data_IF_268920619748
#
_entry.id   IF_268920619748
#
_cell.length_a   1.000
_cell.length_b   1.000
_cell.length_c   1.000
_cell.angle_alpha   90.00
_cell.angle_beta   90.00
_cell.angle_gamma   90.00
#
_symmetry.space_group_name_H-M   'P 1'
#
loop_
_entity.id
_entity.type
_entity.pdbx_description
1 polymer ?
#
# COMPACT_ATOMS: atom_id res chain seq x y z
N UNK A 1 -3.72 17.44 -15.17
CA UNK A 1 -2.83 17.58 -14.13
C UNK A 1 -2.69 18.56 -13.32
N UNK A 2 -2.94 18.98 -12.44
CA UNK A 2 -2.33 20.04 -11.56
C UNK A 2 -1.06 20.06 -10.63
N UNK A 3 0.03 20.72 -10.94
CA UNK A 3 1.26 20.87 -10.15
C UNK A 3 1.00 20.58 -8.64
N UNK A 4 1.64 20.24 -7.89
CA UNK A 4 1.60 20.09 -5.96
C UNK A 4 1.89 21.17 -5.69
N UNK A 5 0.84 21.57 -5.25
CA UNK A 5 0.92 23.18 -3.85
C UNK A 5 1.41 22.58 -2.82
N UNK A 6 1.97 21.54 -2.04
CA UNK A 6 2.41 21.27 -0.59
C UNK A 6 3.19 20.21 -1.01
N UNK A 7 3.83 20.04 -0.28
CA UNK A 7 5.47 18.98 0.05
C UNK A 7 4.33 17.41 0.23
N UNK A 8 5.11 16.23 -0.27
CA UNK A 8 4.70 15.21 -0.31
C UNK A 8 6.09 14.20 -0.21
N UNK A 9 5.77 13.01 0.43
CA UNK A 9 6.95 11.96 0.42
C UNK A 9 6.49 11.10 -0.45
N UNK A 10 6.78 10.25 -0.68
CA UNK A 10 6.22 9.10 -1.95
C UNK A 10 7.33 8.13 -1.81
N UNK A 11 7.05 6.44 -1.38
CA UNK A 11 7.96 5.54 -1.08
C UNK A 11 8.34 5.13 -2.96
N UNK A 12 9.00 4.61 -2.81
CA UNK A 12 9.48 3.79 -4.07
C UNK A 12 9.90 2.68 -3.58
N UNK A 13 9.25 1.83 -4.16
CA UNK A 13 9.23 0.07 -3.66
C UNK A 13 9.86 -1.07 -4.56
N UNK A 14 11.34 -1.28 -4.90
CA UNK A 14 11.73 -2.02 -5.15
C UNK A 14 10.90 -3.46 -5.38
N UNK A 15 10.52 -4.47 -6.60
CA UNK A 15 9.63 -5.26 -7.27
C UNK A 15 10.51 -6.23 -7.61
N UNK A 16 10.31 -7.55 -7.05
CA UNK A 16 10.80 -8.42 -8.15
C UNK A 16 10.10 -8.85 -9.21
N UNK A 17 8.63 -8.67 -9.28
CA UNK A 17 7.98 -8.71 -10.41
C UNK A 17 6.78 -7.71 -10.55
N UNK A 18 7.52 -7.04 -11.51
CA UNK A 18 6.87 -5.39 -11.82
C UNK A 18 5.27 -5.66 -11.94
N UNK A 19 5.05 -6.13 -12.74
CA UNK A 19 3.54 -6.21 -13.28
C UNK A 19 2.52 -7.21 -12.34
N UNK A 20 3.48 -8.28 -11.23
CA UNK A 20 2.66 -8.71 -10.33
C UNK A 20 2.45 -7.42 -9.46
N UNK A 21 3.16 -7.15 -8.52
CA UNK A 21 2.98 -5.98 -7.88
C UNK A 21 2.13 -5.31 -8.51
N UNK A 22 2.25 -4.35 -9.66
CA UNK A 22 1.12 -3.48 -9.62
C UNK A 22 -0.05 -3.58 -10.03
N UNK A 23 -0.67 -5.30 -10.29
CA UNK A 23 -1.69 -5.54 -10.21
C UNK A 23 -2.09 -5.86 -8.94
N UNK A 24 -1.24 -6.27 -7.55
CA UNK A 24 -1.54 -6.15 -6.49
C UNK A 24 -2.39 -4.73 -5.79
N UNK A 25 -1.37 -3.87 -5.84
CA UNK A 25 -1.77 -2.50 -5.85
C UNK A 25 -2.88 -2.22 -6.68
N UNK A 26 -3.17 -2.73 -7.64
CA UNK A 26 -4.60 -1.82 -8.51
C UNK A 26 -5.68 -2.64 -7.51
N UNK A 27 -5.42 -3.51 -6.48
CA UNK A 27 -6.63 -4.17 -5.76
C UNK A 27 -7.18 -3.42 -4.93
N UNK A 28 -5.77 -2.31 -4.53
CA UNK A 28 -5.86 -1.84 -3.54
C UNK A 28 -6.85 -0.12 -4.01
N UNK A 29 -6.90 -0.05 -4.93
CA UNK A 29 -7.38 1.06 -5.78
C UNK A 29 -6.27 2.01 -6.43
N UNK A 30 -4.83 1.38 -6.27
CA UNK A 30 -4.41 2.41 -6.70
C UNK A 30 -3.44 1.63 -8.32
N UNK A 31 -3.50 2.78 -8.75
CA UNK A 31 -3.72 3.03 -11.03
C UNK A 31 -2.55 3.78 -11.24
N UNK A 32 -1.74 3.47 -12.73
CA UNK A 32 -1.62 4.63 -12.87
C UNK A 32 -2.35 5.40 -13.65
N UNK A 33 -2.49 6.85 -13.60
CA UNK A 33 -3.19 7.63 -13.86
C UNK A 33 -3.48 7.91 -15.01
N UNK A 34 -2.11 8.30 -15.87
CA UNK A 34 -2.43 8.22 -17.29
C UNK A 34 -2.19 7.31 -18.44
N UNK A 35 -2.21 6.19 -17.73
CA UNK A 35 -1.82 4.97 -18.59
C UNK A 35 0.05 4.89 -19.37
N UNK A 36 0.80 5.99 -18.07
CA UNK A 36 2.01 6.15 -18.26
C UNK A 36 2.73 5.26 -17.41
N UNK A 37 3.98 4.87 -18.13
CA UNK A 37 4.76 3.96 -17.50
C UNK A 37 6.15 3.55 -18.43
N UNK A 38 6.91 3.50 -17.68
CA UNK A 38 7.98 2.98 -18.12
C UNK A 38 8.43 1.62 -17.81
N UNK A 39 9.49 0.81 -18.58
CA UNK A 39 8.96 -0.68 -18.54
C UNK A 39 9.69 -1.13 -16.97
N UNK A 40 10.55 -0.20 -15.88
CA UNK A 40 11.10 -0.80 -14.81
C UNK A 40 10.46 0.58 -13.69
N UNK A 41 9.55 1.12 -13.91
CA UNK A 41 9.20 2.15 -13.28
C UNK A 41 7.16 2.75 -13.63
N UNK A 42 6.63 2.58 -12.37
CA UNK A 42 5.49 2.74 -12.17
C UNK A 42 4.78 3.58 -11.01
N UNK A 43 4.48 4.25 -11.87
CA UNK A 43 3.56 5.83 -10.13
C UNK A 43 2.27 5.78 -10.45
N UNK A 44 2.04 4.97 -9.29
CA UNK A 44 0.43 4.72 -9.13
C UNK A 44 -0.18 5.82 -7.78
N UNK A 45 -1.71 5.69 -8.35
CA UNK A 45 -2.06 6.67 -7.36
C UNK A 45 -3.64 5.90 -6.99
N UNK A 46 -3.96 6.36 -5.57
CA UNK A 46 -5.36 5.94 -5.33
C UNK A 46 -6.23 7.21 -5.92
N UNK A 47 -5.67 8.12 -6.41
CA UNK A 47 -7.28 9.57 -6.47
C UNK A 47 -7.49 10.36 -5.49
N UNK A 48 -6.89 9.33 -4.39
CA UNK A 48 -7.26 10.17 -3.43
C UNK A 48 -6.24 10.86 -2.07
N UNK A 49 -5.20 11.01 -2.68
CA UNK A 49 -3.98 11.84 -2.46
C UNK A 49 -2.72 10.85 -1.74
N UNK A 50 -3.13 9.27 -2.29
CA UNK A 50 -1.83 8.48 -1.75
C UNK A 50 -1.34 8.12 -3.35
N UNK A 51 -0.11 8.02 -3.05
CA UNK A 51 0.61 7.43 -4.39
C UNK A 51 1.69 6.54 -3.95
N UNK A 52 2.35 5.77 -4.77
CA UNK A 52 3.68 4.78 -4.49
C UNK A 52 3.98 4.56 -5.80
N UNK A 53 5.22 4.15 -5.74
CA UNK A 53 5.97 4.67 -6.94
C UNK A 53 6.62 2.36 -7.01
N UNK A 54 6.66 2.18 -7.95
CA UNK A 54 6.91 0.64 -8.27
C UNK A 54 8.71 0.94 -9.08
N UNK A 55 9.38 -0.06 -9.03
CA UNK A 55 10.41 -0.14 -9.77
C UNK A 55 10.94 -1.61 -9.87
N UNK A 56 11.54 -1.90 -10.51
CA UNK A 56 12.08 -3.37 -10.76
C UNK A 56 13.26 -3.20 -9.65
N UNK A 57 13.18 -4.26 -8.60
CA UNK A 57 14.36 -4.65 -7.79
C UNK A 57 15.70 -4.88 -8.57
N UNK A 58 17.20 -4.44 -7.92
CA UNK A 58 18.42 -5.00 -7.79
C UNK A 58 17.97 -6.29 -7.40
N UNK A 59 18.32 -7.58 -7.90
CA UNK A 59 18.77 -8.86 -7.74
C UNK A 59 19.50 -8.61 -6.09
N UNK A 60 19.00 -9.22 -5.16
CA UNK A 60 19.18 -9.43 -4.17
C UNK A 60 18.41 -8.54 -2.83
N UNK A 61 18.11 -7.83 -3.15
CA UNK A 61 17.40 -6.19 -2.70
C UNK A 61 15.87 -6.93 -2.13
N UNK A 62 14.65 -7.08 -2.57
CA UNK A 62 13.75 -7.61 -2.39
C UNK A 62 13.76 -9.28 -1.88
N UNK A 63 14.11 -9.64 -0.86
CA UNK A 63 14.46 -11.00 -0.68
C UNK A 63 13.24 -11.23 0.25
N UNK A 64 12.13 -12.36 -0.12
CA UNK A 64 10.93 -12.59 0.96
C UNK A 64 11.08 -12.92 2.14
N UNK A 65 10.76 -12.19 3.10
CA UNK A 65 11.10 -13.19 4.65
C UNK A 65 11.95 -12.31 5.07
N UNK A 66 12.50 -11.30 4.26
CA UNK A 66 14.21 -10.64 4.97
C UNK A 66 13.53 -8.94 4.55
N UNK A 67 12.34 -8.58 4.00
CA UNK A 67 11.91 -7.17 3.39
C UNK A 67 11.30 -6.43 4.79
N UNK A 68 13.07 -5.78 5.16
CA UNK A 68 12.71 -5.06 6.54
C UNK A 68 11.64 -3.58 6.52
N UNK A 69 10.91 -3.47 5.57
CA UNK A 69 10.41 -1.72 4.73
C UNK A 69 9.03 -2.06 5.23
N UNK A 70 8.35 -1.35 5.14
CA UNK A 70 6.73 -1.33 5.70
C UNK A 70 6.00 -0.09 4.87
N UNK A 71 5.00 0.17 4.64
CA UNK A 71 4.25 0.94 4.14
C UNK A 71 3.03 1.34 4.63
N UNK A 72 2.73 2.64 5.68
CA UNK A 72 1.46 2.74 6.09
C UNK A 72 0.56 3.49 5.32
N UNK A 73 -0.59 3.26 5.07
CA UNK A 73 -1.58 4.14 4.02
C UNK A 73 -2.75 4.37 5.07
N UNK A 74 -2.47 5.60 4.91
CA UNK A 74 -3.79 6.59 5.95
C UNK A 74 -4.67 6.41 4.71
N UNK A 75 -6.47 6.14 5.21
CA UNK A 75 -7.26 6.21 4.07
C UNK A 75 -8.32 6.06 5.60
N UNK A 76 -9.87 6.41 5.21
CA UNK A 76 -10.46 6.63 5.75
C UNK A 76 -11.70 5.11 5.52
N UNK A 77 -11.08 4.88 3.94
CA UNK A 77 -11.76 3.50 3.74
C UNK A 77 -11.05 1.85 3.79
N UNK A 78 -10.86 1.94 4.93
CA UNK A 78 -10.43 1.02 6.18
C UNK A 78 -11.34 -0.31 5.87
N UNK A 79 -12.86 -0.36 6.02
CA UNK A 79 -13.54 -1.24 5.09
C UNK A 79 -13.66 -1.52 4.47
N UNK A 80 -13.61 -0.82 3.43
CA UNK A 80 -14.11 -1.12 2.13
C UNK A 80 -12.68 -2.07 1.48
N UNK A 81 -11.58 -1.71 1.79
CA UNK A 81 -10.12 -2.45 1.79
C UNK A 81 -10.26 -3.26 2.38
N UNK A 82 -10.80 -3.78 3.49
CA UNK A 82 -10.56 -4.87 4.38
C UNK A 82 -11.68 -6.19 3.82
N UNK A 83 -12.42 -5.66 3.00
CA UNK A 83 -13.68 -6.65 2.23
C UNK A 83 -12.69 -7.01 1.11
N UNK A 84 -12.00 -6.21 0.32
CA UNK A 84 -11.36 -6.33 -0.86
C UNK A 84 -10.43 -7.46 -0.64
N UNK A 85 -9.31 -7.26 0.67
CA UNK A 85 -8.24 -8.31 1.21
C UNK A 85 -8.70 -9.17 1.61
N UNK A 86 -9.89 -9.42 2.33
CA UNK A 86 -10.60 -10.70 3.10
C UNK A 86 -9.23 -11.54 3.60
N UNK A 87 -9.39 -12.77 3.70
CA UNK A 87 -9.01 -14.07 4.36
C UNK A 87 -7.03 -13.62 4.33
N UNK A 88 -6.43 -12.44 3.17
CA UNK A 88 -5.11 -12.05 3.39
C UNK A 88 -4.82 -11.00 4.62
N UNK A 89 -5.29 -10.35 5.16
CA UNK A 89 -5.64 -9.93 6.45
C UNK A 89 -4.61 -10.44 7.61
N UNK A 90 -3.62 -9.74 8.17
CA UNK A 90 -2.84 -10.68 8.89
C UNK A 90 -3.60 -10.60 10.03
N UNK A 91 -3.70 -11.93 11.34
CA UNK A 91 -4.03 -11.86 12.45
C UNK A 91 -5.31 -12.91 12.27
N UNK A 92 -5.29 -13.47 13.45
CA UNK A 92 -6.16 -14.63 14.04
C UNK A 92 -7.73 -13.94 13.62
N UNK A 93 -8.27 -12.45 13.56
CA UNK A 93 -9.59 -12.42 13.62
C UNK A 93 -9.70 -12.14 11.99
N UNK A 94 -8.82 -11.52 11.04
CA UNK A 94 -9.01 -11.51 9.86
C UNK A 94 -9.60 -10.09 8.76
N UNK A 95 -9.60 -9.41 10.25
CA UNK A 95 -10.28 -8.29 10.39
C UNK A 95 -9.71 -6.84 10.83
N UNK A 96 -10.40 -5.89 10.65
CA UNK A 96 -9.56 -4.60 11.21
C UNK A 96 -9.84 -4.20 12.64
N UNK A 97 -9.25 -3.72 13.46
CA UNK A 97 -9.18 -3.56 14.96
C UNK A 97 -8.66 -2.48 15.10
N UNK A 98 -9.77 -1.89 16.58
CA UNK A 98 -8.99 -0.43 16.95
C UNK A 98 -7.93 -1.34 17.93
N UNK A 99 -6.81 -0.08 17.87
CA UNK A 99 -5.65 -0.48 17.99
C UNK A 99 -5.41 0.52 19.35
N UNK A 100 -4.33 -0.24 20.32
CA UNK A 100 -4.22 1.03 21.85
C UNK A 100 -3.81 2.19 21.59
N UNK A 101 -3.28 2.13 20.32
CA UNK A 101 -2.24 3.91 19.68
C UNK A 101 -3.46 4.13 19.07
N UNK A 102 -4.62 4.32 19.04
CA UNK A 102 -5.59 4.99 18.77
C UNK A 102 -5.70 4.78 17.39
N UNK A 103 -5.42 3.76 16.33
CA UNK A 103 -5.76 3.29 15.05
C UNK A 103 -6.61 2.45 14.98
N UNK A 104 -7.36 2.49 13.86
CA UNK A 104 -8.51 1.48 13.31
C UNK A 104 -7.84 0.72 11.99
N UNK A 105 -7.10 -0.17 12.10
CA UNK A 105 -6.37 -0.48 11.25
C UNK A 105 -6.24 -2.08 10.61
N UNK A 106 -5.38 -2.96 9.91
CA UNK A 106 -5.28 -3.85 9.76
C UNK A 106 -4.13 -3.85 8.57
N UNK A 107 -3.45 -5.36 8.68
CA UNK A 107 -2.35 -5.10 7.68
C UNK A 107 -1.79 -6.27 6.68
N UNK A 108 -1.63 -6.27 5.49
CA UNK A 108 -1.33 -7.15 4.70
C UNK A 108 0.03 -7.71 4.07
N UNK A 109 0.34 -8.66 4.06
CA UNK A 109 2.07 -8.76 3.02
C UNK A 109 1.47 -8.34 1.91
N UNK A 110 2.33 -7.69 1.29
CA UNK A 110 2.30 -6.86 -0.23
C UNK A 110 3.42 -7.89 -1.13
N UNK A 111 3.65 -7.95 -2.20
CA UNK A 111 4.69 -8.29 -3.00
C UNK A 111 5.91 -8.44 -2.04
N UNK A 112 6.42 -9.03 -2.56
CA UNK A 112 8.46 -9.49 -1.61
C UNK A 112 7.71 -9.57 -0.28
N UNK A 113 6.98 -9.74 -0.07
CA UNK A 113 6.78 -9.84 2.13
C UNK A 113 6.96 -8.16 2.34
N UNK A 114 6.57 -7.26 1.74
CA UNK A 114 6.32 -5.97 2.43
C UNK A 114 5.34 -5.62 3.17
N UNK A 115 5.33 -4.66 3.88
CA UNK A 115 4.39 -4.83 5.07
C UNK A 115 3.55 -3.75 4.67
N UNK A 116 2.38 -4.24 4.83
CA UNK A 116 1.45 -2.97 4.18
C UNK A 116 0.03 -2.64 5.33
N UNK A 117 0.17 -1.61 5.95
CA UNK A 117 -0.77 -1.37 6.96
C UNK A 117 -2.07 -0.33 6.63
N UNK A 118 -3.21 -0.36 6.83
CA UNK A 118 -3.98 0.55 6.13
C UNK A 118 -4.45 0.54 7.32
N UNK A 119 -5.13 1.73 7.60
CA UNK A 119 -5.74 2.69 8.76
C UNK A 119 -6.13 3.66 8.50
N UNK A 120 -6.81 4.13 9.56
CA UNK A 120 -7.44 6.13 10.04
C UNK A 120 -7.48 5.89 11.23
N UNK A 121 -7.32 7.27 12.08
CA UNK A 121 -7.53 7.05 13.36
C UNK A 121 -8.86 6.86 13.83
N UNK A 122 -8.72 6.34 15.62
CA UNK A 122 -10.27 5.67 16.01
C UNK A 122 -10.90 6.62 16.09
N UNK A 123 -12.21 7.11 15.60
CA UNK A 123 -12.88 7.71 15.51
C UNK A 123 -13.61 7.47 16.83
N UNK A 124 -14.34 6.45 17.24
CA UNK A 124 -14.63 6.18 18.23
C UNK A 124 -14.09 6.64 20.05
N UNK A 125 -12.94 7.15 19.42
CA UNK A 125 -11.82 7.39 20.60
C UNK A 125 -12.08 8.82 21.26
N UNK A 126 -12.47 9.46 20.77
CA UNK A 126 -13.16 10.89 20.65
C UNK A 126 -13.86 11.22 22.40
#
# INVERSE_FOLDING_TARGET
MGSRTSSSAVAIIPCNDLDAAERWWNELGFSRPLDQGYDDYRMLADGKGAEVHLQTAVEGWGVPGRNPFGIYLYTPRVDELAAVAGDRILGPTKAPEHKSWGMYEFALNGPDDLLVRIGWPSRSQA
#
